data_IF_916758300983
#
_entry.id   IF_916758300983
#
_cell.length_a   1.000
_cell.length_b   1.000
_cell.length_c   1.000
_cell.angle_alpha   90.00
_cell.angle_beta   90.00
_cell.angle_gamma   90.00
#
_symmetry.space_group_name_H-M   'P 1'
#
loop_
_entity.id
_entity.type
_entity.pdbx_description
1 polymer ?
#
# COMPACT_ATOMS: atom_id res chain seq x y z
N UNK A 1 -16.85 50.51 -1.86
CA UNK A 1 -15.45 49.93 -1.47
C UNK A 1 -15.86 48.60 -0.56
N UNK A 2 -16.02 48.73 0.42
CA UNK A 2 -15.80 47.79 1.47
C UNK A 2 -16.97 46.33 1.22
N UNK A 3 -18.25 46.78 0.44
CA UNK A 3 -19.01 46.05 -0.31
C UNK A 3 -18.92 44.57 -1.10
N UNK A 4 -17.87 45.14 -2.18
CA UNK A 4 -16.81 44.86 -3.15
C UNK A 4 -16.27 43.79 -2.61
N UNK A 5 -15.00 44.30 -1.22
CA UNK A 5 -14.17 43.73 -0.42
C UNK A 5 -14.78 42.58 0.11
N UNK A 6 -16.34 42.89 0.33
CA UNK A 6 -16.74 41.88 1.38
C UNK A 6 -17.36 40.34 0.78
N UNK A 7 -17.90 40.84 -0.42
CA UNK A 7 -18.29 39.98 -1.54
C UNK A 7 -17.24 38.96 -2.22
N UNK A 8 -16.05 39.54 -2.24
CA UNK A 8 -14.59 39.04 -3.12
C UNK A 8 -14.17 38.09 -1.89
N UNK A 9 -14.15 38.20 -0.63
CA UNK A 9 -13.24 37.40 0.47
C UNK A 9 -14.99 36.23 0.65
N UNK A 10 -16.36 36.49 0.58
CA UNK A 10 -16.97 35.24 1.12
C UNK A 10 -17.04 34.20 -0.17
N UNK A 11 -16.71 34.81 -1.53
CA UNK A 11 -16.28 33.97 -2.11
C UNK A 11 -15.01 33.08 -2.37
N UNK A 12 -14.10 33.53 -1.98
CA UNK A 12 -12.71 33.27 -1.51
C UNK A 12 -12.90 32.01 -0.32
N UNK A 13 -13.77 31.72 0.53
CA UNK A 13 -14.08 31.23 1.31
C UNK A 13 -15.04 30.27 0.96
N UNK A 14 -15.86 30.60 -0.15
CA UNK A 14 -16.39 29.25 -0.50
C UNK A 14 -15.23 28.65 -1.89
N UNK A 15 -14.50 28.92 -1.99
CA UNK A 15 -13.51 27.99 -2.59
C UNK A 15 -13.00 27.47 -1.88
N UNK A 16 -12.49 27.43 -1.19
CA UNK A 16 -11.63 26.71 0.62
C UNK A 16 -12.45 25.72 0.84
N UNK A 17 -13.89 25.79 0.94
CA UNK A 17 -14.80 24.60 1.67
C UNK A 17 -14.95 23.81 0.17
N UNK A 18 -15.18 23.88 -1.37
CA UNK A 18 -15.47 22.79 -2.29
C UNK A 18 -14.30 21.89 -2.53
N UNK A 19 -12.69 22.40 -2.04
CA UNK A 19 -12.08 21.10 -2.06
C UNK A 19 -11.64 20.27 -1.17
N UNK A 20 -12.86 19.36 -1.54
CA UNK A 20 -13.04 18.92 0.35
C UNK A 20 -12.73 17.30 -0.17
N UNK A 21 -13.68 16.80 -0.85
CA UNK A 21 -14.46 15.46 -1.01
C UNK A 21 -13.55 14.64 -2.03
N UNK A 22 -12.39 14.35 -1.20
CA UNK A 22 -11.87 13.44 -2.14
C UNK A 22 -11.81 12.10 -1.69
N UNK A 23 -12.75 11.19 -2.85
CA UNK A 23 -12.62 9.84 -2.17
C UNK A 23 -12.17 8.92 -0.79
N UNK A 24 -13.02 8.32 -0.57
CA UNK A 24 -12.27 7.71 0.84
C UNK A 24 -11.25 7.09 0.21
N UNK A 25 -10.08 6.60 1.05
CA UNK A 25 -9.19 5.63 0.94
C UNK A 25 -9.71 4.21 0.20
N UNK A 26 -9.00 3.54 -1.10
CA UNK A 26 -9.36 2.22 -1.08
C UNK A 26 -9.59 1.12 0.06
N UNK A 27 -9.95 0.84 0.26
CA UNK A 27 -10.14 -0.71 1.64
C UNK A 27 -10.25 -1.73 0.35
N UNK A 28 -9.57 -2.52 0.50
CA UNK A 28 -9.09 -4.00 0.12
C UNK A 28 -10.10 -5.23 0.82
N UNK A 29 -10.76 -5.81 0.22
CA UNK A 29 -11.31 -6.87 0.84
C UNK A 29 -10.40 -8.06 1.64
N UNK A 30 -9.47 -7.73 0.73
CA UNK A 30 -8.77 -8.75 1.85
C UNK A 30 -6.90 -8.59 1.33
N UNK A 31 -6.22 -8.83 2.23
CA UNK A 31 -4.52 -8.37 2.42
C UNK A 31 -3.83 -9.49 2.57
N UNK A 32 -3.42 -9.88 1.06
CA UNK A 32 -2.66 -11.01 0.82
C UNK A 32 -0.68 -10.78 1.03
N UNK A 33 -0.43 -10.64 1.94
CA UNK A 33 1.19 -10.21 1.45
C UNK A 33 2.18 -11.52 2.27
N UNK A 34 2.99 -11.81 1.17
CA UNK A 34 3.24 -12.97 0.80
C UNK A 34 4.95 -12.68 1.36
N UNK A 35 5.72 -13.41 1.56
CA UNK A 35 7.21 -13.53 1.66
C UNK A 35 7.39 -14.66 1.43
N UNK A 36 7.63 -14.28 -0.34
CA UNK A 36 8.30 -15.28 -1.23
C UNK A 36 9.79 -15.70 -0.63
N UNK A 37 9.92 -17.33 -0.87
CA UNK A 37 10.90 -17.98 -0.90
C UNK A 37 11.43 -17.70 1.14
N UNK A 38 10.78 -17.51 2.00
CA UNK A 38 10.55 -17.54 3.33
C UNK A 38 9.99 -18.24 3.78
N UNK A 39 10.29 -19.38 4.81
CA UNK A 39 9.56 -20.19 5.45
C UNK A 39 9.12 -20.07 6.21
N UNK A 40 9.08 -18.85 7.23
CA UNK A 40 8.51 -17.94 8.08
C UNK A 40 8.08 -16.97 8.02
N UNK A 41 6.53 -16.66 9.12
CA UNK A 41 6.29 -15.33 8.81
C UNK A 41 7.16 -13.96 9.41
N UNK A 42 7.09 -12.86 8.61
CA UNK A 42 7.86 -11.51 9.18
C UNK A 42 6.70 -10.45 9.30
N UNK A 43 7.46 -9.24 9.66
CA UNK A 43 6.02 -7.95 10.03
C UNK A 43 7.18 -6.99 9.77
N UNK A 44 6.84 -6.21 8.48
CA UNK A 44 7.78 -5.04 7.82
C UNK A 44 7.32 -3.64 8.86
N UNK A 45 8.30 -2.93 8.96
CA UNK A 45 8.29 -1.51 9.86
C UNK A 45 7.24 -1.10 9.81
N UNK A 46 6.14 -1.07 8.70
CA UNK A 46 5.25 -0.26 8.81
C UNK A 46 4.50 -1.11 9.78
N UNK A 47 4.38 -2.29 9.86
CA UNK A 47 3.56 -2.81 11.23
C UNK A 47 2.54 -3.61 10.24
N UNK A 48 2.89 -4.12 9.00
CA UNK A 48 2.14 -5.18 8.45
C UNK A 48 2.45 -6.14 8.29
N UNK A 49 1.74 -7.07 8.45
CA UNK A 49 2.61 -9.05 8.84
C UNK A 49 2.41 -9.73 7.38
N UNK A 50 3.73 -10.47 7.01
CA UNK A 50 3.99 -11.22 5.69
C UNK A 50 4.00 -13.08 6.29
N UNK A 51 3.24 -13.25 5.22
CA UNK A 51 2.81 -14.78 5.84
C UNK A 51 4.25 -15.65 5.03
N UNK A 52 5.13 -16.83 5.27
CA UNK A 52 5.71 -17.32 4.58
C UNK A 52 5.70 -18.06 3.38
N UNK A 53 6.01 -17.98 2.39
CA UNK A 53 5.74 -18.96 0.74
C UNK A 53 5.51 -20.84 1.17
N UNK A 54 6.51 -21.13 2.01
CA UNK A 54 6.39 -22.64 2.29
C UNK A 54 5.27 -23.29 2.39
N UNK A 55 4.70 -23.27 2.88
CA UNK A 55 3.04 -23.95 3.05
C UNK A 55 2.05 -23.41 2.51
N UNK A 56 2.27 -22.12 1.74
CA UNK A 56 0.87 -21.36 1.52
C UNK A 56 -0.24 -22.40 0.61
N UNK A 57 -1.04 -21.42 0.83
CA UNK A 57 -2.44 -21.93 -0.08
C UNK A 57 -2.16 -21.52 -1.72
N UNK A 58 -1.07 -20.12 -1.48
CA UNK A 58 -1.07 -20.11 -3.20
C UNK A 58 0.14 -20.88 -3.94
N UNK A 59 0.88 -21.98 -2.71
CA UNK A 59 2.12 -22.76 -3.58
C UNK A 59 1.68 -24.10 -4.11
N UNK A 60 1.69 -24.14 -5.77
CA UNK A 60 1.11 -25.25 -6.46
C UNK A 60 1.70 -26.40 -5.87
N UNK A 61 0.80 -27.65 -6.00
CA UNK A 61 0.85 -28.75 -5.65
C UNK A 61 2.29 -29.37 -5.94
N UNK A 62 2.90 -29.27 -7.13
CA UNK A 62 4.38 -29.95 -8.14
C UNK A 62 4.82 -28.99 -7.87
N UNK A 63 5.27 -27.76 -7.08
CA UNK A 63 6.40 -26.28 -6.81
C UNK A 63 8.00 -26.80 -7.33
N UNK A 64 8.19 -27.77 -6.52
CA UNK A 64 9.20 -28.85 -7.16
C UNK A 64 9.82 -29.15 -8.63
N UNK A 65 9.00 -29.05 -9.37
CA UNK A 65 8.97 -29.50 -10.88
C UNK A 65 8.36 -28.27 -11.88
N UNK A 66 7.23 -27.41 -11.10
CA UNK A 66 6.79 -26.55 -11.87
C UNK A 66 7.54 -25.04 -11.64
N UNK A 67 8.71 -25.14 -11.08
CA UNK A 67 9.05 -23.74 -10.56
C UNK A 67 10.35 -23.17 -10.39
N UNK A 68 11.05 -22.64 -10.17
CA UNK A 68 12.66 -22.09 -10.03
C UNK A 68 12.63 -20.84 -9.37
N UNK A 69 13.94 -21.29 -8.09
CA UNK A 69 13.79 -20.20 -7.28
C UNK A 69 14.19 -19.20 -8.34
N UNK A 70 13.89 -17.48 -7.79
CA UNK A 70 14.05 -16.52 -8.17
C UNK A 70 14.61 -15.61 -6.83
N UNK A 71 15.58 -14.83 -7.15
CA UNK A 71 15.79 -13.90 -6.12
C UNK A 71 15.31 -12.80 -6.14
N UNK A 72 14.48 -12.11 -5.66
CA UNK A 72 14.17 -10.49 -5.81
C UNK A 72 15.02 -9.45 -6.04
N UNK A 73 14.54 -8.60 -6.91
CA UNK A 73 15.64 -6.96 -7.04
C UNK A 73 16.18 -6.66 -5.92
N UNK A 74 16.98 -5.74 -5.48
CA UNK A 74 17.16 -5.52 -4.24
C UNK A 74 16.46 -4.32 -3.95
N UNK A 75 15.65 -3.77 -3.06
CA UNK A 75 14.92 -2.51 -2.92
C UNK A 75 16.53 -1.46 -2.88
N UNK A 76 15.90 -0.22 -3.36
CA UNK A 76 16.51 1.16 -2.84
C UNK A 76 16.70 1.33 -1.40
N UNK A 77 18.14 1.48 -0.72
CA UNK A 77 18.05 1.50 0.71
C UNK A 77 17.15 2.62 1.32
N UNK A 78 16.97 3.70 0.44
CA UNK A 78 16.50 5.28 0.67
C UNK A 78 15.14 4.78 0.76
N UNK A 79 14.80 3.71 0.89
CA UNK A 79 12.69 3.50 0.49
C UNK A 79 12.65 2.44 1.71
N UNK A 80 11.41 2.07 2.50
CA UNK A 80 10.99 1.73 3.61
C UNK A 80 11.18 0.18 2.99
N UNK A 81 12.27 -0.60 3.62
CA UNK A 81 12.26 -2.30 3.14
C UNK A 81 10.78 -3.02 3.34
N UNK A 82 10.46 -3.96 2.60
CA UNK A 82 9.58 -4.51 2.96
C UNK A 82 9.54 -5.98 2.00
N UNK A 83 9.13 -7.23 2.74
CA UNK A 83 9.55 -8.62 2.49
C UNK A 83 9.01 -8.66 1.25
N UNK A 84 9.32 -9.76 0.18
CA UNK A 84 8.90 -9.96 -0.93
C UNK A 84 8.87 -11.25 -1.31
#
# INVERSE_FOLDING_TARGET
MNTIALYLSFLHLLRIHAAGEGLPPYTASDYILLDCGSSSDSTSTDGRHWEGDSDSKFTPPDIQIATNASTASVQNSTITQVPY
#
